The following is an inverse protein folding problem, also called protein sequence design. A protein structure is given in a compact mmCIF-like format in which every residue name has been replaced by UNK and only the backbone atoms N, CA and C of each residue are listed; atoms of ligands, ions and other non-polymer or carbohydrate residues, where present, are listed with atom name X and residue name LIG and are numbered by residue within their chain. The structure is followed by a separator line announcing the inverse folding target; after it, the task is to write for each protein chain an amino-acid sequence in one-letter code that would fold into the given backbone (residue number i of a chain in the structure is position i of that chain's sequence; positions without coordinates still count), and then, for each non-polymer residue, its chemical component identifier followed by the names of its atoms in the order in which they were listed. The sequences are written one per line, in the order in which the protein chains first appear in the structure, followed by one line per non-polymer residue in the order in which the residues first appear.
data_IF_634480398569
#
_entry.id   IF_634480398569
#
_cell.length_a   1.000
_cell.length_b   1.000
_cell.length_c   1.000
_cell.angle_alpha   90.00
_cell.angle_beta   90.00
_cell.angle_gamma   90.00
#
_symmetry.space_group_name_H-M   'P 1'
#
loop_
_entity.id
_entity.type
_entity.pdbx_description
1 polymer ?
#
# COMPACT_ATOMS: atom_id res chain seq x y z
N UNK A 1 33.11 18.06 -0.64
CA UNK A 1 32.31 16.70 0.64
C UNK A 1 31.14 16.68 1.17
N UNK A 2 30.66 17.94 1.65
CA UNK A 2 29.90 17.79 2.41
C UNK A 2 28.32 17.45 1.42
N UNK A 3 28.34 17.78 -0.06
CA UNK A 3 27.36 17.30 -0.71
C UNK A 3 27.38 15.58 -1.08
N UNK A 4 28.13 15.17 -0.97
CA UNK A 4 28.40 13.83 -1.55
C UNK A 4 27.51 12.73 -0.17
N UNK A 5 27.57 13.34 1.12
CA UNK A 5 27.16 12.63 2.35
C UNK A 5 25.56 12.33 2.54
N UNK A 6 24.34 13.73 1.80
CA UNK A 6 23.44 14.03 1.48
C UNK A 6 22.74 12.73 0.63
N UNK A 7 23.48 12.75 -0.62
CA UNK A 7 22.99 11.45 -1.24
C UNK A 7 23.00 10.45 -1.06
N UNK A 8 23.88 9.56 -0.57
CA UNK A 8 23.82 8.41 -0.03
C UNK A 8 23.57 8.32 1.07
N UNK A 9 23.09 8.99 1.98
CA UNK A 9 22.49 8.44 3.16
C UNK A 9 20.73 7.68 3.04
N UNK A 10 19.75 8.06 1.73
CA UNK A 10 18.49 7.48 1.85
C UNK A 10 18.88 6.09 1.27
N UNK A 11 20.20 5.71 0.13
CA UNK A 11 20.51 4.21 0.15
C UNK A 11 20.98 3.36 0.98
N UNK A 12 21.47 4.07 1.88
CA UNK A 12 22.07 3.35 2.96
C UNK A 12 21.11 3.21 3.68
N UNK A 13 20.46 4.32 3.83
CA UNK A 13 19.22 3.65 5.17
C UNK A 13 17.81 2.62 4.73
N UNK A 14 17.90 2.60 3.32
CA UNK A 14 16.67 1.16 3.18
C UNK A 14 17.83 0.09 3.17
N UNK A 15 19.26 -0.02 3.31
CA UNK A 15 19.51 -1.07 3.51
C UNK A 15 20.44 -1.76 5.01
N UNK A 16 19.82 -0.94 5.38
CA UNK A 16 19.96 -1.32 7.24
C UNK A 16 18.94 -2.77 7.34
N UNK A 17 17.85 -2.60 7.34
CA UNK A 17 17.76 -4.16 7.85
C UNK A 17 17.59 -5.51 7.26
N UNK A 18 18.67 -4.98 5.92
CA UNK A 18 19.31 -6.47 4.64
C UNK A 18 20.51 -6.47 5.99
N UNK A 19 21.33 -5.64 5.81
CA UNK A 19 22.59 -5.52 6.37
C UNK A 19 22.34 -6.55 8.07
N UNK A 20 21.46 -5.95 8.62
CA UNK A 20 20.79 -6.34 10.07
C UNK A 20 20.76 -7.82 10.11
N UNK A 21 20.09 -8.58 9.07
CA UNK A 21 19.29 -9.63 9.11
C UNK A 21 20.98 -10.64 8.46
N UNK A 22 22.04 -9.96 7.66
CA UNK A 22 22.62 -10.81 7.51
C UNK A 22 24.07 -10.37 8.43
N UNK A 23 23.79 -10.09 9.05
CA UNK A 23 24.66 -10.02 10.45
C UNK A 23 24.09 -10.60 11.35
N UNK A 24 22.99 -10.95 11.82
CA UNK A 24 22.31 -12.26 12.57
C UNK A 24 22.01 -13.59 11.66
N UNK A 25 22.12 -13.71 10.48
CA UNK A 25 21.79 -15.43 10.30
C UNK A 25 23.67 -15.38 8.87
N UNK A 26 24.57 -14.80 9.31
CA UNK A 26 25.20 -14.97 8.61
C UNK A 26 25.32 -14.75 6.87
N UNK A 27 24.31 -15.11 6.36
CA UNK A 27 23.81 -15.07 4.71
C UNK A 27 24.48 -13.97 4.18
N UNK A 28 24.98 -14.17 2.93
CA UNK A 28 25.22 -13.24 1.81
C UNK A 28 24.33 -11.94 1.52
N UNK A 29 24.40 -10.76 1.82
CA UNK A 29 23.41 -9.50 1.00
C UNK A 29 23.75 -10.01 -0.43
N UNK A 30 22.19 -10.42 -1.54
CA UNK A 30 22.17 -10.35 -2.25
C UNK A 30 21.49 -9.00 -2.98
N UNK A 31 22.13 -8.37 -3.34
CA UNK A 31 21.95 -7.39 -4.69
C UNK A 31 22.91 -6.06 -4.74
N UNK A 32 23.12 -5.50 -6.10
CA UNK A 32 24.05 -4.49 -6.22
C UNK A 32 23.54 -3.58 -5.44
N UNK A 33 24.27 -3.50 -4.03
CA UNK A 33 24.59 -2.47 -3.84
C UNK A 33 25.80 -1.64 -4.23
N UNK A 34 25.86 -0.46 -4.57
CA UNK A 34 27.38 0.51 -5.00
C UNK A 34 28.17 -0.07 -4.08
N UNK A 35 29.33 -0.17 -4.75
CA UNK A 35 30.92 -0.66 -4.30
C UNK A 35 31.44 0.22 -3.28
N UNK A 36 30.53 -0.50 -1.82
CA UNK A 36 30.96 0.40 -0.61
C UNK A 36 32.44 -0.39 0.01
N UNK A 37 33.70 0.36 0.43
CA UNK A 37 35.03 -0.04 0.70
C UNK A 37 34.63 -0.12 2.20
N UNK A 38 35.33 -1.66 3.13
CA UNK A 38 35.42 -2.15 4.30
C UNK A 38 35.50 -1.03 5.20
N UNK A 39 36.38 0.31 5.06
CA UNK A 39 36.31 1.30 5.84
C UNK A 39 35.01 2.15 6.18
N UNK A 40 34.19 2.47 5.53
CA UNK A 40 32.93 2.76 5.82
C UNK A 40 32.04 2.22 5.83
N UNK A 41 32.09 0.97 6.33
CA UNK A 41 31.53 -0.02 7.02
C UNK A 41 31.84 -0.16 8.15
N UNK A 42 33.09 0.01 8.49
CA UNK A 42 33.46 0.26 9.60
C UNK A 42 33.18 1.44 10.50
N UNK A 43 33.31 2.33 10.13
CA UNK A 43 32.88 3.97 10.14
C UNK A 43 31.06 4.06 10.80
N UNK A 44 31.00 3.06 9.79
CA UNK A 44 29.25 2.75 10.27
C UNK A 44 28.71 2.17 11.45
N UNK A 45 29.67 0.95 11.69
CA UNK A 45 29.03 0.53 13.41
C UNK A 45 29.63 1.28 14.46
N UNK A 46 30.79 2.51 14.22
CA UNK A 46 30.97 2.49 15.27
C UNK A 46 30.30 3.95 15.42
N UNK A 47 29.83 4.32 14.40
CA UNK A 47 28.90 5.58 14.77
C UNK A 47 27.07 5.40 14.89
N UNK A 48 26.88 3.83 15.13
CA UNK A 48 25.62 3.01 15.46
C UNK A 48 25.91 2.50 16.84
N UNK A 49 27.43 2.28 17.07
CA UNK A 49 27.81 1.77 18.69
C UNK A 49 27.98 2.82 19.59
N UNK A 50 28.33 3.87 18.71
CA UNK A 50 28.46 5.27 19.78
C UNK A 50 26.98 5.69 20.07
N UNK A 51 25.89 5.48 19.27
CA UNK A 51 25.01 6.25 19.42
C UNK A 51 24.22 5.29 20.44
N UNK A 52 23.99 3.46 20.39
CA UNK A 52 23.98 3.25 21.28
C UNK A 52 24.79 2.59 22.78
N UNK A 53 25.99 3.44 22.79
CA UNK A 53 26.56 3.46 24.02
C UNK A 53 26.26 4.59 25.34
N UNK A 54 25.52 5.94 24.65
CA UNK A 54 24.72 7.02 25.14
C UNK A 54 23.85 6.35 26.44
N UNK A 55 23.70 7.25 27.48
CA UNK A 55 22.86 7.04 28.36
C UNK A 55 21.11 7.52 27.71
N UNK A 56 20.47 6.48 28.39
CA UNK A 56 18.66 6.60 27.78
C UNK A 56 18.40 8.04 29.06
N UNK A 57 18.49 8.81 29.89
CA UNK A 57 18.59 10.42 29.37
C UNK A 57 18.71 11.26 28.40
N UNK A 58 19.83 11.15 27.82
CA UNK A 58 20.81 12.17 27.12
C UNK A 58 19.90 11.78 25.86
N UNK A 59 19.54 10.55 25.79
CA UNK A 59 18.75 10.26 24.12
C UNK A 59 17.81 10.51 24.13
N UNK A 60 17.19 10.93 25.61
CA UNK A 60 15.33 11.77 26.24
C UNK A 60 15.78 13.38 25.75
N UNK A 61 16.53 13.53 26.09
CA UNK A 61 16.39 15.34 25.78
C UNK A 61 16.83 15.43 24.47
N UNK A 62 18.02 14.85 23.89
CA UNK A 62 17.56 15.57 22.52
C UNK A 62 16.66 15.21 21.90
N UNK A 63 15.37 14.03 21.96
CA UNK A 63 14.58 14.00 21.74
C UNK A 63 13.07 15.35 21.72
N UNK A 64 13.07 15.09 23.13
CA UNK A 64 12.88 16.44 23.92
C UNK A 64 13.10 18.15 23.25
N UNK A 65 14.22 18.31 22.66
CA UNK A 65 14.63 19.38 22.92
C UNK A 65 14.80 20.02 20.95
N UNK A 66 14.40 18.76 20.08
CA UNK A 66 14.29 18.72 18.97
C UNK A 66 12.69 19.20 18.50
N UNK A 67 12.17 20.41 18.55
CA UNK A 67 11.14 20.67 18.31
C UNK A 67 10.87 20.53 16.43
N UNK A 68 11.50 19.95 16.03
CA UNK A 68 11.73 19.25 14.60
C UNK A 68 11.45 17.84 14.79
N UNK A 69 10.11 17.21 14.79
CA UNK A 69 10.28 16.02 14.18
C UNK A 69 10.60 15.54 12.81
N UNK A 70 12.05 14.69 13.28
CA UNK A 70 12.74 13.81 12.33
C UNK A 70 11.39 12.90 11.48
N UNK A 71 11.02 13.57 10.40
CA UNK A 71 10.41 13.28 9.26
C UNK A 71 11.48 11.62 9.42
N UNK A 72 10.95 10.49 9.61
CA UNK A 72 11.19 10.11 8.71
C UNK A 72 10.78 9.80 7.57
N UNK A 73 11.45 10.59 6.36
CA UNK A 73 11.16 10.42 5.07
C UNK A 73 10.81 9.27 4.74
N UNK A 74 9.07 9.22 4.81
CA UNK A 74 8.95 8.06 4.58
C UNK A 74 9.05 7.06 3.48
N UNK A 75 9.65 5.96 3.55
CA UNK A 75 9.94 5.40 2.46
C UNK A 75 8.63 5.03 1.17
N UNK A 76 8.87 5.94 0.22
CA UNK A 76 8.31 5.84 -0.86
C UNK A 76 8.01 4.70 -1.49
N UNK A 77 7.13 3.65 -1.34
CA UNK A 77 7.42 2.39 -2.07
C UNK A 77 7.39 2.63 -3.13
N UNK A 78 8.54 1.80 -3.79
CA UNK A 78 8.94 2.14 -5.23
C UNK A 78 7.47 1.49 -6.57
N UNK A 79 7.75 2.17 -7.27
CA UNK A 79 6.35 1.37 -8.36
C UNK A 79 6.99 0.69 -9.15
N UNK A 80 6.40 -0.24 -10.02
CA UNK A 80 6.91 -1.14 -11.84
C UNK A 80 5.77 -1.14 -11.90
N UNK A 81 5.52 0.01 -13.52
CA UNK A 81 4.56 0.17 -13.91
C UNK A 81 3.79 1.62 -14.01
N UNK A 82 3.60 2.32 -14.63
CA UNK A 82 2.98 3.97 -15.07
C UNK A 82 1.60 3.78 -14.08
N UNK A 83 1.57 5.14 -13.21
CA UNK A 83 -0.06 5.58 -12.81
C UNK A 83 -0.11 6.52 -13.32
N UNK A 84 -1.49 6.67 -13.24
CA UNK A 84 -2.64 8.02 -13.76
C UNK A 84 -3.39 8.58 -12.30
N UNK A 85 -3.36 7.89 -11.30
CA UNK A 85 -3.81 8.03 -10.11
C UNK A 85 -3.12 8.62 -8.93
N UNK A 86 -2.08 7.36 -8.63
CA UNK A 86 -1.56 7.45 -7.32
C UNK A 86 -0.45 8.20 -7.66
N UNK A 87 -0.49 9.68 -6.50
CA UNK A 87 0.76 10.05 -6.37
C UNK A 87 1.72 9.86 -5.65
N UNK A 88 2.82 10.49 -5.22
CA UNK A 88 3.59 10.29 -4.07
C UNK A 88 2.85 10.34 -2.88
N UNK A 89 2.75 11.48 -2.55
CA UNK A 89 1.96 11.55 -0.92
C UNK A 89 0.64 10.44 -0.78
N UNK A 90 -0.24 10.02 -2.04
CA UNK A 90 -1.15 8.66 -1.84
C UNK A 90 -0.57 7.43 -1.49
N UNK A 91 0.76 7.36 -2.01
CA UNK A 91 1.82 6.12 -1.93
C UNK A 91 2.35 5.95 -0.06
N UNK A 92 2.66 7.34 0.25
CA UNK A 92 2.98 7.89 1.15
C UNK A 92 1.85 7.07 2.95
N UNK A 93 0.75 7.97 2.69
CA UNK A 93 -0.08 7.47 3.16
C UNK A 93 -0.80 5.92 3.47
N UNK A 94 -0.88 5.28 1.80
CA UNK A 94 -1.17 3.99 2.17
C UNK A 94 -0.20 2.83 2.50
N UNK A 95 1.26 3.58 2.32
CA UNK A 95 1.88 2.54 2.50
C UNK A 95 2.28 1.71 4.08
N UNK A 96 1.40 3.32 5.07
CA UNK A 96 1.41 2.98 6.68
C UNK A 96 0.47 1.91 7.16
N UNK A 97 -0.55 1.52 5.82
CA UNK A 97 -2.00 0.61 6.57
C UNK A 97 -1.38 -0.70 5.65
N UNK A 98 -0.59 -0.91 4.64
CA UNK A 98 -0.40 -2.63 4.22
C UNK A 98 -0.31 -3.87 5.31
N UNK A 99 -0.42 -4.90 4.99
CA UNK A 99 -0.42 -5.97 5.92
C UNK A 99 1.51 -5.89 5.75
N UNK A 100 1.55 -6.77 7.11
CA UNK A 100 3.13 -6.94 7.17
C UNK A 100 3.77 -7.84 6.16
N UNK A 101 3.13 -8.68 5.60
CA UNK A 101 3.08 -9.59 4.45
C UNK A 101 3.46 -9.01 2.98
N UNK A 102 3.00 -7.67 2.97
CA UNK A 102 2.99 -6.58 1.67
C UNK A 102 4.02 -5.61 2.21
N UNK A 103 4.35 -5.21 3.24
CA UNK A 103 5.43 -4.31 3.63
C UNK A 103 6.84 -4.60 2.79
N UNK A 104 7.22 -3.22 2.52
CA UNK A 104 9.03 -3.39 1.53
C UNK A 104 8.57 -3.60 0.43
N UNK A 105 7.41 -4.44 -0.48
CA UNK A 105 7.62 -4.85 -1.60
C UNK A 105 7.30 -3.53 -2.23
N UNK A 106 7.70 -4.22 -3.55
CA UNK A 106 7.52 -3.06 -5.14
C UNK A 106 6.22 -3.14 -5.46
N UNK A 107 5.55 -2.11 -5.52
CA UNK A 107 4.18 -2.09 -6.07
C UNK A 107 4.03 -2.33 -7.44
N UNK A 108 3.57 -3.41 -8.04
CA UNK A 108 3.48 -3.76 -9.81
C UNK A 108 2.33 -3.73 -9.64
N UNK A 109 1.85 -2.72 -11.06
CA UNK A 109 0.72 -2.65 -12.01
C UNK A 109 0.42 -3.64 -12.37
N UNK A 110 -0.84 -4.40 -12.09
CA UNK A 110 -1.05 -5.56 -12.61
C UNK A 110 -2.30 -5.49 -13.60
N UNK A 111 -3.32 -4.55 -13.23
CA UNK A 111 -4.19 -3.95 -14.12
C UNK A 111 -4.42 -2.84 -14.29
N UNK A 112 -4.91 -1.84 -15.09
CA UNK A 112 -5.00 -0.96 -15.46
C UNK A 112 -6.18 -0.73 -16.65
N UNK A 113 -7.32 0.25 -16.40
CA UNK A 113 -8.79 0.37 -17.22
C UNK A 113 -8.23 1.16 -18.73
N UNK A 114 -6.79 1.89 -18.68
CA UNK A 114 -6.65 2.37 -19.65
C UNK A 114 -5.59 1.93 -20.43
N UNK A 115 -4.88 0.83 -19.79
CA UNK A 115 -3.85 -0.46 -20.93
C UNK A 115 -4.55 -1.53 -20.94
N UNK A 116 -5.32 -1.83 -20.06
CA UNK A 116 -6.07 -3.46 -20.61
C UNK A 116 -7.39 -3.10 -21.09
N UNK A 117 -8.35 -2.05 -20.87
CA UNK A 117 -9.73 -1.89 -21.17
C UNK A 117 -10.33 -1.80 -19.99
N UNK A 118 -12.11 -1.96 -20.57
CA UNK A 118 -13.16 -1.63 -19.17
C UNK A 118 -13.99 -3.00 -19.09
N UNK A 119 -13.35 -3.60 -18.56
CA UNK A 119 -13.85 -5.26 -18.49
C UNK A 119 -13.48 -5.97 -16.98
N UNK A 120 -14.60 -6.33 -16.21
CA UNK A 120 -14.44 -7.34 -15.16
C UNK A 120 -13.12 -8.55 -15.12
N UNK A 121 -13.89 -9.14 -16.55
CA UNK A 121 -13.46 -10.42 -17.04
C UNK A 121 -12.09 -10.51 -17.37
N UNK A 122 -11.32 -9.12 -17.91
CA UNK A 122 -9.86 -8.79 -18.18
C UNK A 122 -8.95 -8.67 -16.95
N UNK A 123 -9.86 -8.28 -15.77
CA UNK A 123 -9.40 -7.65 -14.70
C UNK A 123 -9.18 -9.30 -13.95
N UNK A 124 -10.09 -10.17 -13.69
CA UNK A 124 -9.98 -11.27 -13.30
C UNK A 124 -8.56 -12.19 -14.33
N UNK A 125 -8.90 -12.40 -15.12
CA UNK A 125 -7.53 -13.12 -16.24
C UNK A 125 -5.99 -12.94 -15.69
N UNK A 126 -6.07 -11.59 -15.60
CA UNK A 126 -4.83 -10.73 -14.93
C UNK A 126 -4.31 -11.04 -13.49
N UNK A 127 -5.43 -11.53 -12.56
CA UNK A 127 -5.27 -12.03 -11.17
C UNK A 127 -5.14 -13.52 -10.98
N UNK A 128 -5.00 -14.28 -12.50
CA UNK A 128 -4.78 -15.59 -12.14
C UNK A 128 -3.60 -16.16 -11.48
N UNK A 129 -2.67 -15.72 -11.91
CA UNK A 129 -1.64 -15.90 -11.44
C UNK A 129 -0.78 -15.01 -10.43
N UNK A 130 -1.27 -14.20 -9.56
CA UNK A 130 -1.09 -13.67 -8.60
C UNK A 130 -0.94 -14.24 -7.40
N UNK A 131 -0.30 -14.12 -6.31
CA UNK A 131 -0.54 -14.82 -4.87
C UNK A 131 0.20 -13.41 -3.78
N UNK A 132 -0.72 -12.60 -4.21
CA UNK A 132 -0.40 -10.95 -3.46
C UNK A 132 -1.65 -10.60 -3.35
N UNK A 133 -1.79 -9.55 -1.60
CA UNK A 133 -3.09 -8.66 -1.76
C UNK A 133 -2.56 -7.85 -3.13
N UNK A 134 -4.13 -7.17 -3.41
CA UNK A 134 -4.39 -6.17 -4.43
C UNK A 134 -4.57 -4.84 -3.75
N UNK A 135 -4.09 -3.95 -3.89
CA UNK A 135 -4.58 -2.79 -4.06
C UNK A 135 -5.39 -1.98 -4.96
N UNK A 136 -6.52 -2.09 -5.26
CA UNK A 136 -7.31 -1.47 -5.97
C UNK A 136 -7.01 0.00 -5.88
N UNK A 137 -7.17 1.07 -7.01
CA UNK A 137 -7.34 2.07 -6.83
C UNK A 137 -8.41 2.88 -7.62
N UNK A 138 -9.02 3.70 -7.58
CA UNK A 138 -10.01 3.85 -8.67
C UNK A 138 -10.07 5.73 -8.24
N UNK A 139 -10.17 6.42 -9.60
CA UNK A 139 -10.43 7.68 -9.78
C UNK A 139 -11.85 7.83 -10.14
N UNK A 140 -12.88 8.41 -9.90
CA UNK A 140 -14.28 8.82 -10.50
C UNK A 140 -14.05 10.35 -11.57
N UNK A 141 -15.42 9.90 -12.10
CA UNK A 141 -15.11 11.69 -13.22
C UNK A 141 -14.95 12.74 -12.31
N UNK A 142 -15.23 12.68 -10.76
CA UNK A 142 -15.10 14.11 -10.36
C UNK A 142 -13.82 14.10 -9.90
N UNK A 143 -12.89 13.29 -10.08
CA UNK A 143 -11.61 13.34 -9.37
C UNK A 143 -11.51 12.87 -8.09
N UNK A 144 -12.52 12.42 -7.25
CA UNK A 144 -12.29 11.67 -5.88
C UNK A 144 -11.49 10.59 -6.28
N UNK A 145 -10.57 10.13 -5.51
CA UNK A 145 -9.73 8.73 -5.24
C UNK A 145 -10.40 8.08 -4.12
N UNK A 146 -10.35 6.79 -4.04
CA UNK A 146 -10.66 5.98 -3.30
C UNK A 146 -10.29 4.30 -4.04
N UNK A 147 -10.72 3.28 -3.17
CA UNK A 147 -10.65 2.34 -3.28
C UNK A 147 -10.53 1.11 -2.34
N UNK A 148 -10.00 0.09 -2.27
CA UNK A 148 -9.55 -0.99 -1.34
C UNK A 148 -8.17 -1.95 -1.51
N UNK A 149 -8.02 -2.07 -0.11
CA UNK A 149 -6.92 -3.28 -0.28
C UNK A 149 -7.72 -4.68 -0.23
N UNK A 150 -7.49 -5.74 -1.26
CA UNK A 150 -8.13 -6.91 -0.86
C UNK A 150 -7.10 -8.11 -0.42
N UNK A 151 -6.97 -8.80 0.52
CA UNK A 151 -6.12 -9.83 1.37
C UNK A 151 -5.85 -10.67 0.32
N UNK A 152 -6.14 -10.85 -1.14
CA UNK A 152 -5.86 -11.65 -2.33
C UNK A 152 -6.64 -11.12 -3.54
N UNK A 153 -6.01 -11.87 -4.79
CA UNK A 153 -6.53 -11.55 -5.76
C UNK A 153 -8.09 -12.07 -6.17
N UNK A 154 -8.49 -10.85 -7.40
CA UNK A 154 -10.33 -11.16 -7.61
C UNK A 154 -10.20 -12.01 -8.30
N UNK A 155 -10.96 -12.76 -8.22
CA UNK A 155 -11.76 -14.06 -8.68
C UNK A 155 -13.20 -14.01 -8.85
N UNK A 156 -14.08 -14.72 -9.55
CA UNK A 156 -15.50 -15.24 -9.59
C UNK A 156 -15.18 -16.47 -8.49
N UNK A 157 -16.65 -16.18 -7.67
CA UNK A 157 -17.08 -16.81 -6.98
C UNK A 157 -18.25 -16.50 -6.37
N UNK A 158 -18.86 -17.92 -6.02
CA UNK A 158 -20.29 -17.74 -5.57
C UNK A 158 -20.50 -17.08 -4.09
N UNK A 159 -19.43 -17.41 -3.56
CA UNK A 159 -19.17 -17.32 -1.85
C UNK A 159 -18.52 -16.05 -1.47
N UNK A 160 -18.56 -15.66 -0.36
CA UNK A 160 -17.57 -14.69 -0.07
C UNK A 160 -16.31 -15.34 0.08
N UNK A 161 -15.48 -14.25 0.17
CA UNK A 161 -14.10 -14.72 0.45
C UNK A 161 -12.79 -13.66 0.67
N UNK A 162 -11.80 -13.53 1.02
CA UNK A 162 -11.15 -12.86 1.65
C UNK A 162 -10.96 -13.10 3.30
N UNK A 163 -10.21 -11.76 3.75
CA UNK A 163 -10.00 -12.08 4.87
C UNK A 163 -9.99 -10.64 5.65
N UNK A 164 -9.69 -10.50 7.13
CA UNK A 164 -9.62 -9.09 7.64
C UNK A 164 -9.12 -8.19 7.14
N UNK A 165 -7.46 -8.59 7.02
CA UNK A 165 -6.22 -7.81 6.20
C UNK A 165 -6.66 -6.77 5.29
N UNK A 166 -8.59 -7.40 4.49
CA UNK A 166 -8.90 -6.17 3.58
C UNK A 166 -9.33 -4.89 4.32
N UNK A 167 -9.27 -3.55 4.02
CA UNK A 167 -10.01 -2.81 3.85
C UNK A 167 -10.49 -1.61 2.49
N UNK A 168 -11.13 -0.89 3.34
CA UNK A 168 -11.89 0.15 2.05
C UNK A 168 -10.94 1.84 3.00
N UNK A 169 -10.71 2.32 1.38
CA UNK A 169 -10.19 4.10 1.57
C UNK A 169 -10.47 4.97 0.80
N UNK A 170 -10.50 5.68 1.32
CA UNK A 170 -10.76 7.28 0.67
C UNK A 170 -10.01 8.42 1.05
N UNK A 171 -9.59 9.56 -0.35
CA UNK A 171 -8.61 10.21 -0.06
C UNK A 171 -10.12 11.84 -0.24
N UNK A 172 -10.04 12.48 1.09
CA UNK A 172 -11.31 13.43 1.00
C UNK A 172 -10.99 14.30 2.67
N UNK A 173 -10.24 15.21 2.93
CA UNK A 173 -8.98 15.82 1.77
C UNK A 173 -8.15 15.07 2.18
N UNK A 174 -7.81 14.34 3.93
CA UNK A 174 -6.56 13.53 4.01
C UNK A 174 -7.22 12.33 3.67
N UNK A 175 -6.56 11.12 3.98
CA UNK A 175 -6.67 9.99 4.07
C UNK A 175 -7.12 9.31 4.83
N UNK A 176 -8.66 8.59 4.90
CA UNK A 176 -9.39 7.69 5.71
C UNK A 176 -9.65 6.55 5.53
N UNK A 177 -9.26 5.29 6.14
CA UNK A 177 -9.25 3.66 6.10
C UNK A 177 -10.20 3.70 6.92
N UNK A 178 -10.96 2.40 6.62
CA UNK A 178 -11.98 1.72 6.79
C UNK A 178 -11.63 0.56 7.36
N UNK A 179 -10.74 -0.02 8.20
CA UNK A 179 -10.79 -1.46 8.55
C UNK A 179 -11.84 -2.60 8.55
N UNK A 180 -11.70 -3.67 8.97
CA UNK A 180 -12.96 -4.45 9.13
C UNK A 180 -13.21 -4.73 10.45
N UNK A 181 -14.79 -4.47 10.54
CA UNK A 181 -15.13 -4.68 11.60
C UNK A 181 -15.16 -6.03 12.64
N UNK A 182 -15.14 -7.20 12.18
CA UNK A 182 -15.13 -8.20 12.97
C UNK A 182 -16.82 -8.40 12.93
N UNK A 183 -17.99 -7.79 12.29
CA UNK A 183 -19.43 -8.10 12.28
C UNK A 183 -19.81 -9.01 11.71
N UNK A 184 -19.29 -9.62 10.42
CA UNK A 184 -19.49 -10.51 9.21
C UNK A 184 -18.28 -10.76 8.44
N UNK A 185 -18.03 -11.71 7.52
CA UNK A 185 -17.21 -12.07 6.93
C UNK A 185 -17.02 -12.13 5.40
N UNK A 186 -17.79 -11.02 4.66
CA UNK A 186 -18.11 -10.73 3.26
C UNK A 186 -17.73 -9.37 2.72
N UNK A 187 -16.50 -9.70 2.83
CA UNK A 187 -15.06 -9.51 2.18
C UNK A 187 -14.95 -9.10 1.20
N UNK A 188 -15.52 -9.65 0.18
CA UNK A 188 -15.47 -9.99 -1.77
C UNK A 188 -15.91 -10.98 -1.90
N UNK A 189 -16.99 -10.39 -3.11
CA UNK A 189 -17.82 -11.16 -4.03
C UNK A 189 -17.98 -10.89 -5.57
N UNK A 190 -17.36 -11.85 -6.54
CA UNK A 190 -17.59 -11.08 -7.76
C UNK A 190 -18.01 -11.79 -8.88
N UNK A 191 -18.86 -11.66 -9.67
CA UNK A 191 -18.82 -12.40 -10.53
C UNK A 191 -18.80 -12.34 -11.95
N UNK A 192 -19.55 -12.65 -13.52
CA UNK A 192 -19.24 -11.73 -14.58
C UNK A 192 -19.50 -10.18 -14.68
N UNK A 193 -20.96 -9.87 -14.08
CA UNK A 193 -21.55 -9.01 -14.04
C UNK A 193 -21.19 -7.93 -12.44
N UNK A 194 -20.60 -8.12 -12.06
CA UNK A 194 -20.25 -7.40 -10.68
C UNK A 194 -19.14 -8.18 -9.78
N UNK A 195 -18.53 -7.04 -9.15
CA UNK A 195 -17.56 -7.04 -8.39
C UNK A 195 -17.78 -6.11 -7.01
N UNK A 196 -18.04 -6.92 -5.66
CA UNK A 196 -18.59 -6.24 -4.87
C UNK A 196 -17.41 -6.53 -3.48
N UNK A 197 -16.92 -5.37 -2.55
CA UNK A 197 -16.05 -5.22 -1.87
C UNK A 197 -16.52 -4.88 -0.32
N UNK A 198 -16.99 -5.30 0.81
CA UNK A 198 -17.49 -5.25 1.86
C UNK A 198 -19.34 -5.42 1.77
N UNK A 199 -19.83 -6.02 2.56
CA UNK A 199 -21.32 -5.95 2.42
C UNK A 199 -22.22 -5.87 3.71
N UNK A 200 -23.30 -5.49 3.58
CA UNK A 200 -24.19 -5.52 4.88
C UNK A 200 -25.23 -5.08 4.61
N UNK A 201 -26.35 -5.95 5.17
CA UNK A 201 -27.93 -5.21 4.60
C UNK A 201 -28.71 -5.11 3.61
N UNK A 202 -27.90 -5.79 2.68
CA UNK A 202 -28.01 -5.71 1.29
C UNK A 202 -27.28 -4.31 0.50
N UNK A 203 -26.25 -3.35 1.11
CA UNK A 203 -25.42 -2.71 0.59
C UNK A 203 -24.15 -2.76 0.52
N UNK A 204 -23.31 -2.31 -0.53
CA UNK A 204 -21.49 -3.10 -0.64
C UNK A 204 -21.17 -1.55 -0.50
N UNK A 205 -19.95 -1.98 0.31
CA UNK A 205 -18.90 -0.84 0.67
C UNK A 205 -18.06 -0.20 -0.80
N UNK A 206 -18.07 -1.03 -1.84
CA UNK A 206 -17.77 -0.67 -2.86
C UNK A 206 -18.58 -1.55 -4.07
N UNK A 207 -19.02 -1.22 -4.76
CA UNK A 207 -19.69 -2.20 -6.30
C UNK A 207 -19.21 -1.89 -7.10
N UNK A 208 -18.91 -2.99 -8.19
CA UNK A 208 -18.30 -2.22 -9.25
C UNK A 208 -19.20 -3.07 -10.46
N UNK A 209 -19.55 -2.31 -11.55
CA UNK A 209 -20.13 -3.35 -12.82
C UNK A 209 -18.95 -3.86 -13.68
N UNK A 210 -19.41 -5.15 -14.26
CA UNK A 210 -18.99 -5.71 -15.30
C UNK A 210 -18.31 -5.05 -16.45
N UNK A 211 -18.59 -3.92 -16.45
CA UNK A 211 -17.88 -3.27 -17.51
C UNK A 211 -16.77 -1.93 -17.22
N UNK A 212 -16.70 -2.26 -16.00
CA UNK A 212 -15.92 -1.16 -14.88
C UNK A 212 -16.29 0.11 -15.01
N UNK A 213 -17.42 0.82 -15.64
CA UNK A 213 -17.75 1.98 -16.24
C UNK A 213 -18.39 2.52 -14.94
N UNK A 214 -19.42 2.13 -14.37
CA UNK A 214 -19.67 2.43 -13.44
C UNK A 214 -19.69 1.60 -11.87
N UNK A 215 -19.90 2.46 -10.81
CA UNK A 215 -19.94 1.81 -9.26
C UNK A 215 -21.49 2.34 -8.13
N UNK A 216 -20.82 1.50 -6.82
CA UNK A 216 -21.59 2.56 -5.87
C UNK A 216 -20.54 2.30 -4.55
N UNK A 217 -20.90 2.94 -3.71
CA UNK A 217 -20.51 2.84 -2.43
C UNK A 217 -21.50 3.22 -1.61
N UNK A 218 -22.29 2.06 -0.55
CA UNK A 218 -22.65 2.61 0.23
C UNK A 218 -21.98 2.02 1.86
N UNK A 219 -22.40 2.57 3.27
CA UNK A 219 -22.32 1.71 4.20
C UNK A 219 -22.58 0.52 4.18
N UNK A 220 -22.04 -0.14 4.59
CA UNK A 220 -21.80 -1.47 5.29
C UNK A 220 -21.69 -2.07 6.60
N UNK A 221 -22.42 -3.11 6.95
CA UNK A 221 -22.07 -3.48 8.20
C UNK A 221 -20.47 -4.02 8.42
N UNK A 222 -19.41 -4.70 7.23
CA UNK A 222 -18.10 -5.11 6.94
C UNK A 222 -17.27 -3.95 7.35
N UNK A 223 -17.20 -3.25 7.18
CA UNK A 223 -16.24 -2.10 7.18
C UNK A 223 -16.88 -1.00 7.62
N UNK A 224 -17.76 -0.12 8.56
CA UNK A 224 -18.70 0.42 8.86
C UNK A 224 -18.28 1.86 8.05
N UNK A 225 -17.96 1.85 6.86
CA UNK A 225 -17.13 3.23 6.06
C UNK A 225 -18.71 3.90 5.85
N UNK A 226 -18.57 5.11 5.18
CA UNK A 226 -19.07 6.02 5.28
C UNK A 226 -18.59 5.77 3.02
N UNK A 227 -19.70 6.36 2.49
CA UNK A 227 -19.78 6.65 1.35
C UNK A 227 -18.36 7.12 0.53
N UNK A 228 -17.72 6.55 -0.22
CA UNK A 228 -15.94 6.27 -0.67
C UNK A 228 -15.50 7.91 -1.77
N UNK A 229 -17.27 8.23 -2.37
CA UNK A 229 -17.40 9.25 -3.49
C UNK A 229 -17.80 10.10 -3.14
N UNK A 230 -18.32 11.27 -3.28
CA UNK A 230 -19.00 12.59 -3.21
C UNK A 230 -20.60 11.82 -3.37
N UNK A 231 -20.73 10.97 -3.98
CA UNK A 231 -22.14 10.73 -4.61
C UNK A 231 -21.54 9.00 -4.45
N UNK A 232 -23.45 8.59 -3.84
CA UNK A 232 -23.38 6.70 -3.64
C UNK A 232 -22.87 6.48 -5.11
N UNK A 233 -23.35 6.41 -6.29
CA UNK A 233 -23.09 6.46 -7.43
C UNK A 233 -21.85 6.97 -8.00
N UNK A 234 -21.29 6.80 -8.48
CA UNK A 234 -19.81 7.16 -9.32
C UNK A 234 -19.55 6.52 -10.83
N UNK A 235 -19.49 7.19 -11.85
CA UNK A 235 -18.93 6.83 -12.85
C UNK A 235 -17.21 6.69 -12.79
N UNK A 236 -16.41 5.51 -13.18
CA UNK A 236 -15.10 5.51 -13.50
C UNK A 236 -14.32 5.89 -14.18
N UNK A 237 -13.50 7.44 -14.21
CA UNK A 237 -12.72 7.40 -14.74
C UNK A 237 -11.02 6.35 -15.08
N UNK A 238 -10.48 5.89 -14.02
CA UNK A 238 -9.81 5.33 -14.36
C UNK A 238 -9.43 3.85 -13.17
N UNK A 239 -9.60 3.13 -13.15
CA UNK A 239 -9.36 2.12 -12.00
C UNK A 239 -7.54 1.08 -12.43
N UNK A 240 -6.71 1.15 -11.45
CA UNK A 240 -5.45 0.47 -11.27
C UNK A 240 -5.78 -0.69 -10.01
N UNK A 241 -5.39 -1.81 -10.45
CA UNK A 241 -4.82 -2.99 -9.26
C UNK A 241 -3.24 -2.77 -9.51
N UNK A 242 -2.78 -2.94 -8.41
CA UNK A 242 -1.22 -2.96 -8.05
C UNK A 242 -1.29 -4.24 -7.05
N UNK A 243 -0.62 -4.87 -7.40
CA UNK A 243 -0.22 -6.27 -6.59
C UNK A 243 1.35 -6.04 -6.15
N UNK A 244 2.05 -6.32 -4.44
CA UNK A 244 2.86 -6.59 -4.03
C UNK A 244 4.06 -7.51 -4.10
N UNK A 245 5.07 -7.38 -5.19
CA UNK A 245 6.02 -8.13 -5.50
C UNK A 245 7.22 -8.06 -5.19
#
# INVERSE_FOLDING_TARGET
METLKLKVLPAMLSAIPRILYSMRTGEPVKGKVCDFDALDAAYLVDAVNSLLSMSGELRRTLYASSGTSLDLEAFIPELRGTTEILTEEHRKQLSRHLPARAEGYTWTLVFSTSQHGFSLNSLYRKMANIQSPILMVIEDTFNNVFGALTSCPLQISDHFYGTGESFLYRFAPDLKVYKWTGENTYHIKGDYEALCIGAGDGKFGLWLDGDLNVGRSESCSTYNNEPLSSNLNFTMKTLECWAFL
#
